data_IF_293238484688
#
_entry.id   IF_293238484688
#
_cell.length_a   1.000
_cell.length_b   1.000
_cell.length_c   1.000
_cell.angle_alpha   90.00
_cell.angle_beta   90.00
_cell.angle_gamma   90.00
#
_symmetry.space_group_name_H-M   'P 1'
#
loop_
_entity.id
_entity.type
_entity.pdbx_description
1 polymer ?
#
# COMPACT_ATOMS: atom_id res chain seq x y z
N UNK A 1 6.16 16.58 49.51
CA UNK A 1 6.40 15.12 48.61
C UNK A 1 5.96 15.24 47.03
N UNK A 2 6.75 14.92 46.59
CA UNK A 2 6.95 15.36 45.15
C UNK A 2 5.97 14.00 44.82
N UNK A 3 4.53 14.02 44.15
CA UNK A 3 3.81 12.89 43.25
C UNK A 3 4.16 12.78 41.71
N UNK A 4 5.21 12.24 41.76
CA UNK A 4 5.81 12.24 40.41
C UNK A 4 4.57 10.67 40.02
N UNK A 5 3.54 11.37 39.18
CA UNK A 5 2.65 10.32 38.34
C UNK A 5 3.33 9.96 37.29
N UNK A 6 3.38 8.75 37.35
CA UNK A 6 4.43 7.80 36.48
C UNK A 6 3.24 7.16 35.84
N UNK A 7 3.18 8.08 34.07
CA UNK A 7 1.94 7.30 33.67
C UNK A 7 2.30 6.19 32.40
N UNK A 8 2.08 5.07 33.58
CA UNK A 8 2.06 3.66 32.30
C UNK A 8 1.15 3.61 31.09
N UNK A 9 1.73 3.76 30.20
CA UNK A 9 1.55 3.69 28.92
C UNK A 9 1.07 1.98 28.46
N UNK A 10 -0.04 2.13 28.86
CA UNK A 10 -0.11 0.70 28.16
C UNK A 10 0.16 0.32 26.81
N UNK A 11 0.85 -0.34 26.14
CA UNK A 11 1.81 -0.54 24.49
C UNK A 11 0.13 -1.51 24.12
N UNK A 12 -0.71 -0.57 23.32
CA UNK A 12 -1.46 -1.35 22.60
C UNK A 12 -0.54 -0.98 21.42
N UNK A 13 -0.25 -2.08 20.44
CA UNK A 13 0.71 -2.06 19.40
C UNK A 13 0.23 -0.81 18.50
N UNK A 14 1.04 -0.30 18.62
CA UNK A 14 0.84 1.38 17.77
C UNK A 14 0.44 1.51 16.59
N UNK A 15 -0.20 1.49 16.08
CA UNK A 15 -1.10 1.66 14.75
C UNK A 15 -0.90 2.83 14.21
N UNK A 16 -0.07 3.14 13.21
CA UNK A 16 0.48 4.23 12.65
C UNK A 16 -1.07 4.75 11.70
N UNK A 17 -1.34 5.75 11.42
CA UNK A 17 -2.31 6.75 10.16
C UNK A 17 -1.82 7.75 9.44
N UNK A 18 -2.22 7.31 8.25
CA UNK A 18 -1.61 8.19 7.21
C UNK A 18 -3.03 9.01 6.66
N UNK A 19 -2.81 10.27 7.13
CA UNK A 19 -4.12 11.53 6.92
C UNK A 19 -3.96 12.10 5.28
N UNK A 20 -4.79 11.80 4.43
CA UNK A 20 -4.93 12.59 3.24
C UNK A 20 -5.68 13.53 3.15
N UNK A 21 -5.33 14.89 2.77
CA UNK A 21 -5.76 16.00 2.84
C UNK A 21 -6.16 16.12 1.44
N UNK A 22 -7.03 16.76 1.05
CA UNK A 22 -7.37 17.72 -0.38
C UNK A 22 -6.82 18.94 -0.65
N UNK A 23 -5.90 19.82 -1.35
CA UNK A 23 -5.81 21.19 -1.44
C UNK A 23 -6.54 21.64 -2.23
N UNK A 24 -7.62 21.67 -2.95
CA UNK A 24 -8.37 22.22 -3.86
C UNK A 24 -9.40 23.27 -3.24
N UNK A 25 -9.54 23.01 -1.80
CA UNK A 25 -10.53 24.11 -1.33
C UNK A 25 -10.23 24.56 0.12
N UNK A 26 -11.26 25.20 0.55
CA UNK A 26 -11.13 26.26 1.85
C UNK A 26 -11.93 24.96 2.88
N UNK A 27 -12.02 23.59 3.21
CA UNK A 27 -12.86 23.08 3.84
C UNK A 27 -12.14 23.47 5.33
N UNK A 28 -12.72 23.29 6.75
CA UNK A 28 -12.21 23.76 7.63
C UNK A 28 -10.49 22.10 7.96
N UNK A 29 -10.88 20.70 7.93
CA UNK A 29 -9.81 20.13 7.84
C UNK A 29 -9.57 19.90 6.79
N UNK A 30 -9.61 19.89 5.38
CA UNK A 30 -9.00 19.38 4.05
C UNK A 30 -9.34 18.23 4.08
N UNK A 31 -9.63 16.75 5.41
CA UNK A 31 -8.92 15.42 5.68
C UNK A 31 -10.26 15.24 4.31
N UNK A 32 -9.65 14.02 3.34
CA UNK A 32 -10.27 13.06 2.60
C UNK A 32 -10.52 12.00 3.19
N UNK A 33 -9.38 11.44 3.72
CA UNK A 33 -9.26 9.55 4.33
C UNK A 33 -8.24 10.00 5.56
N UNK A 34 -8.59 8.91 6.34
CA UNK A 34 -7.40 8.46 6.86
C UNK A 34 -7.21 7.00 7.28
N UNK A 35 -6.42 6.49 6.35
CA UNK A 35 -5.79 5.56 5.76
C UNK A 35 -5.09 4.64 7.45
N UNK A 36 -5.29 3.71 7.54
CA UNK A 36 -4.93 2.73 8.89
C UNK A 36 -4.32 1.75 8.69
N UNK A 37 -3.93 0.52 9.94
CA UNK A 37 -3.02 -0.63 9.70
C UNK A 37 -2.10 -0.29 9.47
N UNK A 38 -0.91 0.73 9.28
CA UNK A 38 0.42 0.69 9.29
C UNK A 38 0.97 0.30 10.34
N UNK A 39 2.02 -0.71 10.66
CA UNK A 39 2.21 -1.67 11.87
C UNK A 39 3.92 -1.01 12.16
N UNK A 40 4.10 0.03 11.12
CA UNK A 40 5.49 0.69 11.86
C UNK A 40 5.42 2.13 10.50
N UNK A 41 6.26 3.01 11.02
CA UNK A 41 6.45 4.32 10.76
C UNK A 41 7.04 4.22 9.42
N UNK A 42 7.90 3.52 9.37
CA UNK A 42 8.63 3.50 7.82
C UNK A 42 7.73 3.34 6.69
N UNK A 43 7.08 2.00 6.97
CA UNK A 43 5.83 1.58 6.02
C UNK A 43 4.87 2.96 5.61
N UNK A 44 4.50 3.75 6.83
CA UNK A 44 3.31 4.70 6.68
C UNK A 44 4.00 6.05 6.06
N UNK A 45 5.33 6.36 6.40
CA UNK A 45 6.02 7.47 5.69
C UNK A 45 6.62 6.82 4.37
N UNK A 46 7.01 6.27 3.92
CA UNK A 46 7.04 5.03 2.70
C UNK A 46 5.64 5.60 1.69
N UNK A 47 4.37 5.11 2.41
CA UNK A 47 3.21 5.46 2.04
C UNK A 47 3.19 6.97 1.67
N UNK A 48 3.30 7.55 2.67
CA UNK A 48 2.54 8.97 2.28
C UNK A 48 3.36 9.69 1.52
N UNK A 49 5.42 9.37 1.34
CA UNK A 49 5.90 9.70 0.13
C UNK A 49 5.20 9.31 -1.23
N UNK A 50 4.91 8.20 -1.34
CA UNK A 50 4.41 7.24 -2.56
C UNK A 50 3.44 8.31 -3.38
N UNK A 51 2.15 8.55 -2.37
CA UNK A 51 0.98 9.11 -2.50
C UNK A 51 1.28 10.26 -3.03
N UNK A 52 1.98 11.27 -2.29
CA UNK A 52 2.29 12.40 -2.71
C UNK A 52 3.11 12.44 -4.06
N UNK A 53 4.15 11.89 -4.40
CA UNK A 53 4.34 11.42 -5.45
C UNK A 53 3.94 11.33 -6.61
N UNK A 54 2.35 10.11 -6.37
CA UNK A 54 1.72 10.14 -7.66
C UNK A 54 0.89 11.17 -7.59
N UNK A 55 0.27 11.96 -6.39
CA UNK A 55 -0.48 13.12 -6.22
C UNK A 55 0.03 14.06 -7.45
N UNK A 56 1.23 14.59 -7.27
CA UNK A 56 1.81 16.10 -8.04
C UNK A 56 1.92 15.13 -9.50
N UNK A 57 2.18 14.21 -9.77
CA UNK A 57 2.34 13.56 -10.95
C UNK A 57 1.26 13.41 -11.75
N UNK A 58 -0.19 13.27 -11.36
CA UNK A 58 -1.10 13.37 -11.76
C UNK A 58 -1.62 14.98 -12.43
N UNK A 59 -0.93 16.06 -11.85
CA UNK A 59 -1.03 17.46 -12.25
C UNK A 59 -0.33 17.79 -13.21
N UNK A 60 0.90 16.67 -13.27
CA UNK A 60 1.56 17.02 -13.84
C UNK A 60 1.31 16.96 -15.65
N UNK A 61 1.74 18.48 -16.34
CA UNK A 61 1.69 18.15 -17.98
C UNK A 61 2.93 18.13 -18.54
N UNK A 62 3.17 17.48 -19.58
CA UNK A 62 4.30 17.11 -20.16
C UNK A 62 4.84 18.57 -20.50
N UNK A 63 6.61 18.76 -20.12
CA UNK A 63 6.99 20.13 -20.50
C UNK A 63 6.75 21.19 -19.66
N UNK A 64 6.12 20.83 -18.20
CA UNK A 64 5.64 21.91 -17.75
C UNK A 64 6.80 22.59 -16.63
N UNK A 65 7.01 23.74 -16.17
CA UNK A 65 8.54 24.36 -15.46
C UNK A 65 7.84 23.63 -14.15
N UNK A 66 9.05 23.57 -12.77
CA UNK A 66 8.65 22.55 -11.45
C UNK A 66 7.48 23.59 -10.77
N UNK A 67 7.61 25.12 -10.93
CA UNK A 67 6.90 26.18 -10.57
C UNK A 67 5.03 26.06 -10.76
N UNK A 68 5.05 25.71 -11.79
CA UNK A 68 3.50 25.26 -12.79
C UNK A 68 2.87 24.05 -12.43
N UNK A 69 3.82 22.84 -12.26
CA UNK A 69 3.15 21.38 -11.37
C UNK A 69 2.89 21.85 -10.10
N UNK A 70 3.74 22.77 -9.80
CA UNK A 70 3.05 23.09 -7.73
C UNK A 70 1.73 23.30 -8.15
N UNK A 71 2.01 24.70 -8.75
CA UNK A 71 0.52 25.39 -8.36
C UNK A 71 -0.26 24.73 -8.80
N UNK A 72 -0.24 23.25 -10.10
CA UNK A 72 -1.48 22.32 -10.74
C UNK A 72 -1.93 22.11 -9.10
N UNK A 73 -0.35 21.62 -8.17
CA UNK A 73 -0.77 20.61 -7.23
C UNK A 73 -1.34 21.17 -6.16
N UNK A 74 -0.99 22.29 -5.87
CA UNK A 74 -1.94 23.21 -4.51
C UNK A 74 -3.20 23.54 -5.06
N UNK A 75 -3.36 23.57 -6.06
CA UNK A 75 -4.69 23.71 -6.90
C UNK A 75 -5.79 22.64 -6.88
N UNK A 76 -5.50 21.08 -7.19
CA UNK A 76 -6.21 20.14 -7.44
C UNK A 76 -5.39 18.96 -7.01
N UNK A 77 -4.58 19.05 -6.17
CA UNK A 77 -3.58 17.61 -5.49
C UNK A 77 -4.22 17.23 -4.40
N UNK A 78 -3.61 15.88 -3.72
CA UNK A 78 -4.17 15.62 -2.55
C UNK A 78 -2.54 15.24 -1.91
N UNK A 79 -2.43 16.05 -0.06
CA UNK A 79 -1.23 15.84 0.00
C UNK A 79 -1.16 14.85 1.17
N UNK A 80 -0.21 14.09 1.79
CA UNK A 80 -0.26 12.91 3.22
C UNK A 80 0.06 13.12 4.14
N UNK A 81 0.37 12.67 5.38
CA UNK A 81 0.83 13.19 6.46
C UNK A 81 0.28 11.54 7.22
N UNK A 82 1.42 11.59 8.09
CA UNK A 82 1.37 10.23 9.30
C UNK A 82 1.21 11.23 10.91
N UNK A 83 -0.04 10.90 11.32
CA UNK A 83 -0.15 10.78 12.36
C UNK A 83 -0.01 10.74 13.29
N UNK A 84 0.49 11.51 14.63
CA UNK A 84 1.15 11.31 15.58
C UNK A 84 2.61 10.62 15.14
N UNK A 85 3.07 11.47 14.50
CA UNK A 85 4.54 10.88 14.06
C UNK A 85 5.49 12.28 14.65
N UNK A 86 4.74 13.32 15.03
CA UNK A 86 5.82 14.65 15.38
C UNK A 86 6.71 15.12 14.36
N UNK A 87 8.17 14.55 14.59
CA UNK A 87 9.25 15.53 13.75
C UNK A 87 9.75 13.64 12.91
N UNK A 88 9.32 12.63 13.42
CA UNK A 88 9.89 11.55 12.81
C UNK A 88 8.60 11.10 11.31
N UNK A 89 7.75 11.84 11.46
CA UNK A 89 6.67 11.62 10.82
C UNK A 89 7.39 12.52 8.94
N UNK A 90 7.17 11.89 8.00
CA UNK A 90 7.42 12.10 6.37
C UNK A 90 6.52 13.63 6.51
N UNK A 91 6.86 14.67 5.78
CA UNK A 91 6.21 15.51 5.35
C UNK A 91 6.57 16.15 3.70
N UNK A 92 5.17 16.19 2.95
CA UNK A 92 5.69 16.82 1.43
C UNK A 92 6.56 17.63 1.29
N UNK A 93 6.62 18.95 2.42
CA UNK A 93 7.32 20.26 2.39
C UNK A 93 8.79 19.68 2.09
N UNK A 94 9.51 19.00 2.45
CA UNK A 94 10.96 18.77 2.78
C UNK A 94 11.30 18.13 1.28
N UNK A 95 10.73 17.57 0.67
CA UNK A 95 10.71 16.87 -0.78
C UNK A 95 10.68 18.00 -2.19
N UNK A 96 9.14 18.46 -1.88
CA UNK A 96 8.59 18.86 -2.76
C UNK A 96 9.36 19.63 -3.99
N UNK A 97 10.27 20.13 -3.61
CA UNK A 97 11.13 20.93 -4.70
C UNK A 97 11.71 19.96 -5.95
N UNK A 98 12.10 19.01 -4.98
CA UNK A 98 12.36 17.22 -6.13
C UNK A 98 11.18 16.91 -6.55
N UNK A 99 10.64 16.66 -6.38
CA UNK A 99 9.44 16.34 -6.78
C UNK A 99 8.58 17.01 -8.24
N UNK A 100 8.63 18.49 -7.59
CA UNK A 100 7.95 18.95 -8.76
C UNK A 100 9.16 19.64 -9.86
N UNK A 101 10.58 19.05 -10.01
CA UNK A 101 11.07 19.17 -10.61
C UNK A 101 11.28 18.08 -11.47
N UNK A 102 11.56 16.95 -10.94
CA UNK A 102 11.57 15.70 -11.42
C UNK A 102 10.70 14.65 -12.10
N UNK A 103 10.57 14.46 -13.09
CA UNK A 103 9.74 13.47 -13.16
C UNK A 103 9.65 12.02 -12.05
N UNK A 104 9.01 11.41 -11.36
CA UNK A 104 8.43 10.34 -10.85
C UNK A 104 8.74 9.04 -11.75
N UNK A 105 9.09 8.15 -11.83
CA UNK A 105 9.14 6.95 -11.95
C UNK A 105 7.90 5.83 -11.53
N UNK A 106 7.32 5.22 -12.51
CA UNK A 106 6.27 3.93 -12.25
C UNK A 106 6.34 3.59 -10.41
N UNK A 107 7.40 3.50 -10.35
CA UNK A 107 7.57 2.49 -9.35
C UNK A 107 7.61 3.23 -7.68
N UNK A 108 8.01 4.98 -8.00
CA UNK A 108 8.16 5.99 -7.09
C UNK A 108 6.78 6.13 -6.81
N UNK A 109 6.01 6.30 -7.50
CA UNK A 109 4.52 6.28 -7.54
C UNK A 109 3.48 5.29 -7.17
N UNK A 110 4.10 3.93 -6.95
CA UNK A 110 3.19 2.97 -6.79
C UNK A 110 2.70 2.61 -5.07
N UNK A 111 2.24 3.81 -4.44
CA UNK A 111 1.73 3.22 -3.23
C UNK A 111 0.70 2.31 -2.92
N UNK A 112 0.12 1.78 -4.30
CA UNK A 112 -1.06 1.16 -3.90
C UNK A 112 0.28 -0.42 -4.02
N UNK A 113 1.39 -0.85 -4.11
CA UNK A 113 2.31 -1.76 -3.46
C UNK A 113 2.08 -1.74 -2.41
N UNK A 114 2.10 -0.79 -1.49
CA UNK A 114 2.37 -0.67 -0.32
C UNK A 114 0.78 -0.24 0.67
N UNK A 115 0.03 -0.38 0.06
CA UNK A 115 -1.18 0.19 0.86
C UNK A 115 -1.44 -0.77 1.83
N UNK A 116 -1.30 -0.75 2.78
CA UNK A 116 -1.61 -1.50 3.73
C UNK A 116 -3.11 -2.79 3.52
N UNK A 117 -4.02 -2.00 3.34
CA UNK A 117 -5.38 -2.44 2.91
C UNK A 117 -5.57 -3.53 1.90
N UNK A 118 -4.40 -3.26 1.01
CA UNK A 118 -4.41 -4.69 0.55
C UNK A 118 -3.25 -5.73 1.00
N UNK A 119 -2.42 -5.72 1.80
CA UNK A 119 -1.65 -6.23 2.28
C UNK A 119 -2.34 -7.44 3.48
N UNK A 120 -3.62 -6.76 3.90
CA UNK A 120 -4.36 -7.29 4.72
C UNK A 120 -5.33 -8.13 3.93
N UNK A 121 -4.47 -9.31 3.07
CA UNK A 121 -5.19 -10.55 3.04
C UNK A 121 -5.41 -11.09 3.51
N UNK A 122 -5.97 -11.67 4.10
CA UNK A 122 -6.77 -12.43 5.25
C UNK A 122 -5.44 -13.80 5.47
N UNK A 123 -5.08 -14.18 6.86
CA UNK A 123 -4.37 -15.62 6.82
C UNK A 123 -5.94 -16.55 6.41
N UNK A 124 -7.08 -15.92 6.78
CA UNK A 124 -8.72 -16.98 6.50
C UNK A 124 -8.75 -17.24 5.34
N UNK A 125 -8.36 -15.94 3.85
CA UNK A 125 -8.09 -16.60 2.66
C UNK A 125 -7.25 -17.65 2.16
N UNK A 126 -5.83 -17.76 2.71
CA UNK A 126 -5.11 -18.37 2.31
C UNK A 126 -5.48 -20.16 2.96
N UNK A 127 -6.40 -19.77 3.91
CA UNK A 127 -6.82 -21.43 4.51
C UNK A 127 -8.79 -21.44 3.32
N UNK A 128 -8.78 -20.79 2.33
CA UNK A 128 -9.92 -20.54 1.87
C UNK A 128 -9.83 -21.07 0.51
N UNK A 129 -8.55 -20.61 -0.07
CA UNK A 129 -7.56 -21.61 -0.88
C UNK A 129 -6.89 -22.76 -0.77
N UNK A 130 -7.94 -23.45 -0.25
CA UNK A 130 -7.48 -25.16 -0.13
C UNK A 130 -6.59 -25.55 -0.76
N UNK A 131 -5.27 -25.63 -0.20
CA UNK A 131 -4.75 -26.96 -0.62
C UNK A 131 -6.10 -27.98 -0.28
N UNK A 132 -6.10 -28.11 -1.38
CA UNK A 132 -7.39 -29.42 -2.12
C UNK A 132 -5.75 -30.86 -1.99
N UNK A 133 -5.43 -31.16 -1.25
CA UNK A 133 -4.63 -32.63 -0.97
C UNK A 133 -5.54 -33.33 -0.75
N UNK A 134 -6.24 -33.69 -2.44
CA UNK A 134 -7.14 -35.09 -2.62
C UNK A 134 -6.15 -35.81 -3.01
N UNK A 135 -5.17 -36.48 -2.13
CA UNK A 135 -4.03 -38.34 -1.89
C UNK A 135 -5.91 -38.81 -1.86
N UNK A 136 -6.29 -39.01 -2.77
CA UNK A 136 -7.52 -40.03 -2.75
C UNK A 136 -7.08 -41.33 -4.39
N UNK A 137 -6.47 -41.58 -3.98
CA UNK A 137 -6.13 -42.93 -4.47
C UNK A 137 -6.19 -43.20 -6.10
N UNK A 138 -4.96 -43.36 -6.28
CA UNK A 138 -5.17 -44.20 -7.59
C UNK A 138 -5.45 -45.51 -7.63
N UNK A 139 -6.54 -45.49 -8.17
CA UNK A 139 -7.44 -47.49 -8.04
C UNK A 139 -6.51 -47.90 -8.56
N UNK A 140 -6.14 -49.00 -7.98
CA UNK A 140 -5.07 -50.33 -7.75
C UNK A 140 -5.55 -51.26 -9.19
N UNK A 141 -4.55 -50.68 -9.94
CA UNK A 141 -5.00 -52.51 -11.50
C UNK A 141 -5.20 -53.21 -11.26
N UNK A 142 -6.36 -53.59 -11.28
CA UNK A 142 -6.84 -54.78 -10.90
C UNK A 142 -8.17 -54.90 -12.32
N UNK A 143 -8.21 -55.17 -13.24
CA UNK A 143 -9.39 -55.40 -14.57
C UNK A 143 -8.36 -56.15 -15.52
N UNK A 144 -8.33 -56.98 -15.95
CA UNK A 144 -8.39 -58.20 -16.63
C UNK A 144 -8.71 -58.39 -17.49
N UNK A 145 -8.09 -57.55 -19.20
CA UNK A 145 -8.75 -57.26 -19.93
C UNK A 145 -8.14 -58.23 -20.78
N UNK A 146 -7.98 -59.65 -21.07
CA UNK A 146 -7.97 -60.23 -22.01
C UNK A 146 -8.68 -59.94 -23.43
N UNK A 147 -7.44 -59.55 -24.21
CA UNK A 147 -7.71 -59.37 -25.63
C UNK A 147 -6.74 -59.82 -26.48
N UNK A 148 -6.84 -60.38 -27.63
CA UNK A 148 -6.30 -60.97 -28.65
C UNK A 148 -5.12 -60.41 -29.35
N UNK A 149 -3.84 -60.99 -29.23
CA UNK A 149 -2.82 -60.50 -30.30
C UNK A 149 -3.31 -60.71 -31.75
N UNK A 150 -3.17 -59.88 -32.63
CA UNK A 150 -2.57 -59.73 -33.71
C UNK A 150 -3.24 -58.73 -34.37
N UNK A 151 -2.67 -58.01 -35.66
CA UNK A 151 -1.95 -58.95 -36.31
C UNK A 151 -0.54 -58.22 -36.85
N UNK A 152 0.76 -58.89 -37.34
CA UNK A 152 2.09 -58.88 -37.48
C UNK A 152 1.91 -58.01 -38.91
N UNK A 153 3.38 -56.95 -39.26
CA UNK A 153 3.46 -56.64 -40.34
C UNK A 153 4.75 -56.86 -40.29
N UNK A 154 5.30 -58.08 -41.17
CA UNK A 154 5.91 -58.30 -42.06
C UNK A 154 5.80 -59.88 -42.92
#
# INVERSE_FOLDING_TARGET
MSDTTETTQSADPQEWKVRIMDLSGPAEDNTVEEVGVFHDLAHANAFARAYVRDSIERCRVPGAAARDVLEAWLSFGEDAEVIDADEDGWRSANELDDFTATPATPMERDWRAIDPRRLVVDDDVLSLLGTDDDEDALPDDDDDTDLPLTPDWH
#
